data_IF_201868403546
#
_entry.id   IF_201868403546
#
_cell.length_a   1.000
_cell.length_b   1.000
_cell.length_c   1.000
_cell.angle_alpha   90.00
_cell.angle_beta   90.00
_cell.angle_gamma   90.00
#
_symmetry.space_group_name_H-M   'P 1'
#
loop_
_entity.id
_entity.type
_entity.pdbx_description
1 polymer ?
#
# COMPACT_ATOMS: atom_id res chain seq x y z
N UNK A 1 -64.16 16.79 9.49
CA UNK A 1 -63.87 15.46 9.74
C UNK A 1 -62.31 15.30 10.10
N UNK A 2 -62.73 14.81 11.17
CA UNK A 2 -62.04 13.97 12.53
C UNK A 2 -61.27 12.38 11.53
N UNK A 3 -62.22 11.81 11.16
CA UNK A 3 -61.63 10.45 10.20
C UNK A 3 -60.43 10.93 9.01
N UNK A 4 -61.45 11.78 8.74
CA UNK A 4 -59.78 12.38 7.43
C UNK A 4 -58.85 12.67 7.73
N UNK A 5 -58.26 13.28 8.99
CA UNK A 5 -57.35 13.72 9.70
C UNK A 5 -56.52 12.27 10.48
N UNK A 6 -57.37 11.22 11.06
CA UNK A 6 -56.87 10.42 11.39
C UNK A 6 -56.30 9.53 10.97
N UNK A 7 -56.81 9.24 9.30
CA UNK A 7 -56.11 8.33 8.37
C UNK A 7 -55.01 9.22 7.42
N UNK A 8 -55.06 10.39 7.82
CA UNK A 8 -54.20 10.88 6.97
C UNK A 8 -52.50 10.90 7.83
N UNK A 9 -52.71 11.12 9.22
CA UNK A 9 -51.87 10.55 10.37
C UNK A 9 -51.45 9.00 9.97
N UNK A 10 -52.05 7.96 10.02
CA UNK A 10 -51.96 6.59 9.83
C UNK A 10 -51.06 6.33 7.83
N UNK A 11 -50.69 7.04 7.38
CA UNK A 11 -50.37 7.21 5.76
C UNK A 11 -48.86 7.74 6.09
N UNK A 12 -49.06 8.52 7.10
CA UNK A 12 -47.32 9.01 7.18
C UNK A 12 -46.76 8.63 8.26
N UNK A 13 -47.66 8.26 9.07
CA UNK A 13 -46.69 7.13 9.88
C UNK A 13 -45.95 5.65 9.33
N UNK A 14 -46.95 4.82 8.54
CA UNK A 14 -46.64 4.01 7.57
C UNK A 14 -45.34 4.44 7.02
N UNK A 15 -45.27 5.73 6.31
CA UNK A 15 -44.51 6.53 5.18
C UNK A 15 -43.28 6.51 6.04
N UNK A 16 -43.38 7.56 7.08
CA UNK A 16 -42.18 7.02 8.13
C UNK A 16 -41.65 6.08 8.65
N UNK A 17 -42.19 4.85 8.91
CA UNK A 17 -42.11 3.27 9.03
C UNK A 17 -41.04 2.36 7.97
N UNK A 18 -41.84 2.83 7.12
CA UNK A 18 -41.13 2.91 5.50
C UNK A 18 -39.74 2.70 4.80
N UNK A 19 -39.37 4.06 5.48
CA UNK A 19 -38.34 4.81 5.07
C UNK A 19 -37.27 4.76 6.18
N UNK A 20 -38.43 4.32 7.47
CA UNK A 20 -36.71 4.00 8.41
C UNK A 20 -35.94 2.48 8.34
N UNK A 21 -37.18 1.88 7.65
CA UNK A 21 -36.60 0.31 7.38
C UNK A 21 -35.74 0.46 6.49
N UNK A 22 -36.21 0.81 5.20
CA UNK A 22 -35.20 0.89 4.22
C UNK A 22 -33.45 1.74 4.53
N UNK A 23 -33.71 2.76 5.51
CA UNK A 23 -32.51 3.47 5.95
C UNK A 23 -31.76 2.24 6.81
N UNK A 24 -32.25 1.85 7.33
CA UNK A 24 -31.60 0.74 8.08
C UNK A 24 -31.00 -0.55 7.98
N UNK A 25 -31.51 -0.67 6.08
CA UNK A 25 -31.40 -1.67 5.32
C UNK A 25 -29.84 -1.03 4.45
N UNK A 26 -29.93 0.11 4.35
CA UNK A 26 -28.63 0.91 3.55
C UNK A 26 -27.22 0.54 4.49
N UNK A 27 -27.98 0.90 5.75
CA UNK A 27 -26.73 0.55 6.78
C UNK A 27 -26.24 -0.34 7.20
N UNK A 28 -27.23 -1.18 7.00
CA UNK A 28 -26.90 -2.47 7.19
C UNK A 28 -25.87 -2.73 6.10
N UNK A 29 -26.08 -2.47 5.02
CA UNK A 29 -25.21 -3.23 4.06
C UNK A 29 -23.58 -2.66 3.69
N UNK A 30 -24.08 -1.40 4.06
CA UNK A 30 -22.62 -0.54 4.20
C UNK A 30 -21.76 -1.03 5.04
N UNK A 31 -21.81 -1.36 6.30
CA UNK A 31 -21.47 -2.21 7.41
C UNK A 31 -20.77 -3.41 6.80
N UNK A 32 -21.93 -4.61 6.12
CA UNK A 32 -21.07 -5.49 5.51
C UNK A 32 -20.12 -5.29 4.57
N UNK A 33 -20.42 -4.46 4.10
CA UNK A 33 -19.30 -4.11 2.83
C UNK A 33 -18.12 -3.97 3.50
N UNK A 34 -17.98 -2.76 4.48
CA UNK A 34 -16.72 -2.32 4.94
C UNK A 34 -15.92 -4.16 5.49
N UNK A 35 -16.68 -4.67 6.36
CA UNK A 35 -16.33 -5.89 7.05
C UNK A 35 -15.66 -6.75 5.58
N UNK A 36 -15.96 -6.80 4.74
CA UNK A 36 -15.69 -7.60 3.70
C UNK A 36 -14.56 -7.46 3.17
N UNK A 37 -14.39 -6.24 3.09
CA UNK A 37 -12.87 -6.07 2.54
C UNK A 37 -11.82 -5.71 3.28
N UNK A 38 -11.92 -5.96 4.60
CA UNK A 38 -11.02 -6.58 5.62
C UNK A 38 -11.16 -8.09 6.00
N UNK A 39 -11.65 -8.46 5.25
CA UNK A 39 -11.60 -10.53 5.08
C UNK A 39 -10.25 -11.04 4.06
N UNK A 40 -9.75 -9.87 2.99
CA UNK A 40 -8.87 -10.60 1.99
C UNK A 40 -7.30 -10.38 2.29
N UNK A 41 -7.10 -9.06 3.44
CA UNK A 41 -6.25 -8.59 3.76
C UNK A 41 -5.69 -8.33 4.91
N UNK A 42 -4.30 -9.60 5.05
CA UNK A 42 -3.34 -9.47 6.50
C UNK A 42 -3.16 -7.95 7.38
N UNK A 43 -3.04 -7.20 6.34
CA UNK A 43 -2.14 -6.42 6.86
C UNK A 43 -2.38 -4.59 5.80
N UNK A 44 -2.77 -3.50 6.34
CA UNK A 44 -2.61 -2.18 5.91
C UNK A 44 -1.15 -1.58 5.94
N UNK A 45 0.27 -1.75 5.17
CA UNK A 45 1.63 -1.46 5.22
C UNK A 45 1.38 0.24 4.53
N UNK A 46 1.94 1.18 5.25
CA UNK A 46 2.46 2.33 4.40
C UNK A 46 4.27 2.16 4.27
N UNK A 47 4.81 2.00 2.96
CA UNK A 47 5.90 1.83 3.03
C UNK A 47 6.73 3.09 2.63
N UNK A 48 7.83 3.79 3.30
CA UNK A 48 8.49 4.85 2.69
C UNK A 48 9.46 4.71 2.25
N UNK A 49 9.75 5.04 0.83
CA UNK A 49 10.89 4.55 0.43
C UNK A 49 11.85 5.79 0.47
N UNK A 50 12.91 5.82 1.47
CA UNK A 50 13.77 7.68 2.06
C UNK A 50 14.58 7.24 0.73
N UNK A 51 16.24 6.84 0.85
CA UNK A 51 17.13 6.41 -0.12
C UNK A 51 17.60 5.31 -0.52
N UNK A 52 18.82 4.78 -1.19
CA UNK A 52 19.38 4.25 -1.31
C UNK A 52 20.63 4.44 -1.82
N UNK A 53 21.59 3.55 -1.42
CA UNK A 53 23.41 3.76 -1.56
C UNK A 53 23.67 2.84 -2.78
N UNK A 54 23.71 2.95 -4.09
CA UNK A 54 24.21 2.23 -4.61
C UNK A 54 25.68 1.64 -4.94
N UNK A 55 26.23 0.53 -5.33
CA UNK A 55 27.50 0.46 -5.15
C UNK A 55 28.18 0.87 -6.74
N UNK A 56 27.56 0.51 -7.88
CA UNK A 56 27.48 0.48 -9.53
C UNK A 56 26.30 2.00 -9.98
N UNK A 57 27.04 2.73 -11.13
CA UNK A 57 26.02 3.79 -11.72
C UNK A 57 26.10 2.81 -13.17
N UNK A 58 24.91 2.30 -13.25
CA UNK A 58 24.87 1.59 -14.91
C UNK A 58 23.96 2.54 -16.25
N UNK A 59 23.75 3.36 -15.79
CA UNK A 59 23.69 4.97 -16.38
C UNK A 59 24.91 5.47 -17.26
N UNK A 60 24.76 5.82 -18.77
CA UNK A 60 25.92 6.27 -19.46
C UNK A 60 25.63 7.83 -19.00
N UNK A 61 25.40 8.54 -18.16
CA UNK A 61 25.62 9.77 -17.55
C UNK A 61 25.06 9.59 -16.02
N UNK A 62 24.25 9.43 -15.49
CA UNK A 62 23.21 9.29 -14.47
C UNK A 62 22.28 8.63 -14.30
N UNK A 63 22.17 7.31 -13.48
CA UNK A 63 20.59 6.95 -13.35
C UNK A 63 19.71 7.63 -12.78
N UNK A 64 18.62 7.39 -13.21
CA UNK A 64 17.17 8.14 -12.82
C UNK A 64 16.54 7.20 -11.80
N UNK A 65 16.97 6.55 -10.88
CA UNK A 65 16.40 5.44 -9.99
C UNK A 65 14.89 5.75 -9.98
N UNK A 66 13.71 4.84 -9.88
CA UNK A 66 12.72 4.09 -9.02
C UNK A 66 12.60 2.89 -8.27
N UNK A 67 11.81 2.81 -7.29
CA UNK A 67 11.44 1.80 -6.90
C UNK A 67 10.21 1.46 -7.46
N UNK A 68 10.13 -0.05 -7.58
CA UNK A 68 9.02 -0.93 -7.91
C UNK A 68 9.15 -2.12 -6.78
N UNK A 69 7.27 -2.25 -6.07
CA UNK A 69 7.12 -3.56 -5.19
C UNK A 69 5.87 -3.82 -5.85
N UNK A 70 6.19 -5.54 -5.59
CA UNK A 70 5.38 -6.54 -6.07
C UNK A 70 5.15 -7.02 -4.72
N UNK A 71 3.25 -6.82 -4.01
CA UNK A 71 2.82 -7.23 -3.06
C UNK A 71 1.90 -8.40 -4.32
N UNK A 72 1.73 -9.92 -3.74
CA UNK A 72 0.57 -10.64 -4.53
C UNK A 72 0.69 -10.73 -6.11
N UNK A 73 -0.50 -9.81 -6.46
CA UNK A 73 -0.73 -9.63 -7.80
C UNK A 73 -0.49 -7.84 -8.41
N UNK A 74 -0.56 -7.02 -6.96
CA UNK A 74 -0.27 -5.87 -7.01
C UNK A 74 0.90 -4.90 -7.16
N UNK A 75 1.24 -4.36 -8.00
CA UNK A 75 2.29 -3.55 -7.74
C UNK A 75 2.70 -2.07 -7.47
N UNK A 76 3.36 -1.34 -6.99
CA UNK A 76 3.58 -0.06 -6.52
C UNK A 76 4.65 0.32 -7.10
N UNK A 77 4.80 2.11 -7.40
CA UNK A 77 6.02 2.43 -7.62
C UNK A 77 5.92 4.28 -7.24
N UNK A 78 7.17 4.12 -7.02
CA UNK A 78 7.79 5.22 -6.80
C UNK A 78 7.95 6.49 -8.07
N UNK A 79 7.52 7.55 -7.54
CA UNK A 79 8.10 8.92 -8.65
C UNK A 79 9.98 8.45 -8.85
N UNK A 80 10.56 8.69 -10.04
CA UNK A 80 11.71 9.06 -10.46
C UNK A 80 12.81 9.95 -9.59
N UNK A 81 13.58 9.25 -9.22
CA UNK A 81 14.68 10.18 -8.88
C UNK A 81 15.56 10.85 -9.84
N UNK A 82 15.14 11.78 -10.35
CA UNK A 82 15.47 12.29 -11.67
C UNK A 82 17.57 12.66 -11.30
N UNK A 83 18.17 11.99 -12.08
CA UNK A 83 19.90 12.13 -12.13
C UNK A 83 20.30 11.76 -10.52
N UNK A 84 19.29 10.84 -9.91
CA UNK A 84 19.92 10.21 -8.41
C UNK A 84 21.26 9.67 -8.45
N UNK A 85 21.13 8.41 -9.76
CA UNK A 85 22.25 7.80 -10.03
C UNK A 85 22.57 7.05 -8.86
N UNK A 86 24.04 6.78 -8.36
CA UNK A 86 24.13 6.39 -7.26
C UNK A 86 23.46 6.26 -5.68
N UNK A 87 23.09 7.44 -5.22
CA UNK A 87 22.27 7.72 -4.12
C UNK A 87 20.92 8.42 -4.11
N UNK A 88 19.83 8.20 -5.28
CA UNK A 88 18.72 8.14 -5.17
C UNK A 88 17.89 8.52 -3.91
N UNK A 89 17.48 9.83 -3.85
CA UNK A 89 16.37 10.06 -2.75
C UNK A 89 14.93 10.01 -3.43
N UNK A 90 13.79 9.81 -2.44
CA UNK A 90 12.23 9.63 -3.08
C UNK A 90 11.80 10.37 -1.67
N UNK A 91 11.79 9.92 -0.81
CA UNK A 91 10.94 10.13 0.18
C UNK A 91 9.31 10.48 0.29
N UNK A 92 9.03 8.54 -0.02
CA UNK A 92 7.93 8.57 -1.15
C UNK A 92 6.98 7.27 0.26
N UNK A 93 6.02 7.65 0.58
CA UNK A 93 5.23 6.61 1.00
C UNK A 93 4.29 5.87 -0.07
N UNK A 94 4.32 4.84 -0.49
CA UNK A 94 3.17 3.74 -0.82
C UNK A 94 2.47 2.88 0.00
N UNK A 95 1.12 3.52 -0.36
CA UNK A 95 0.22 2.49 0.74
C UNK A 95 -0.07 1.26 0.12
N UNK A 96 0.12 0.08 0.37
CA UNK A 96 -0.24 -1.13 0.22
C UNK A 96 -1.06 -1.65 1.13
N UNK A 97 -1.56 -2.89 0.65
CA UNK A 97 -2.51 -4.03 1.19
C UNK A 97 -2.06 -5.31 0.66
N UNK A 98 -1.33 -5.75 1.91
CA UNK A 98 -0.66 -7.01 2.35
C UNK A 98 -2.03 -8.41 2.03
N UNK A 99 -2.31 -8.82 0.84
CA UNK A 99 -2.96 -10.18 0.97
C UNK A 99 -3.05 -11.30 1.74
N UNK A 100 -3.91 -12.17 2.23
CA UNK A 100 -3.61 -12.94 3.67
C UNK A 100 -2.89 -14.09 2.73
N UNK A 101 -2.15 -14.79 3.70
CA UNK A 101 -0.66 -15.65 2.46
C UNK A 101 0.21 -15.09 2.27
N UNK A 102 0.14 -13.42 2.04
CA UNK A 102 1.94 -12.98 1.62
C UNK A 102 2.34 -12.38 3.08
N UNK A 103 3.83 -12.67 3.36
CA UNK A 103 4.30 -12.12 4.47
C UNK A 103 5.97 -11.61 3.78
N UNK A 104 5.83 -11.99 2.37
CA UNK A 104 7.12 -11.34 1.19
C UNK A 104 6.32 -10.25 0.36
N UNK A 105 7.50 -9.10 -0.26
CA UNK A 105 7.13 -8.11 -0.76
C UNK A 105 8.82 -8.41 -1.48
N UNK A 106 8.53 -8.43 -3.15
CA UNK A 106 9.68 -8.22 -3.97
C UNK A 106 10.02 -6.76 -4.34
N UNK A 107 10.64 -6.48 -4.18
CA UNK A 107 11.43 -5.11 -4.21
C UNK A 107 12.39 -4.89 -5.62
N UNK A 108 12.14 -3.93 -6.09
CA UNK A 108 13.11 -4.06 -7.53
C UNK A 108 13.21 -2.39 -8.07
N UNK A 109 14.55 -2.25 -8.21
CA UNK A 109 14.97 -1.00 -8.44
C UNK A 109 15.00 -0.76 -9.79
N UNK A 110 14.53 0.04 -10.71
CA UNK A 110 14.55 0.40 -11.96
C UNK A 110 15.33 1.79 -12.29
N UNK A 111 16.06 2.02 -13.56
CA UNK A 111 16.56 2.93 -14.07
C UNK A 111 15.69 3.65 -15.15
N UNK A 112 14.92 4.53 -14.86
CA UNK A 112 14.17 5.30 -15.83
C UNK A 112 14.79 5.80 -16.82
N UNK A 113 14.64 5.64 -18.31
CA UNK A 113 15.04 5.38 -19.24
C UNK A 113 14.61 6.85 -20.44
N UNK A 114 15.17 7.64 -20.92
CA UNK A 114 14.26 8.55 -21.88
C UNK A 114 14.12 7.93 -23.04
N UNK A 115 14.83 7.40 -23.41
CA UNK A 115 14.79 7.05 -24.83
C UNK A 115 15.19 5.22 -24.90
N UNK A 116 15.10 4.66 -23.75
CA UNK A 116 15.46 3.39 -24.18
C UNK A 116 14.50 2.71 -22.72
N UNK A 117 14.51 0.85 -22.84
CA UNK A 117 13.42 0.35 -21.75
C UNK A 117 14.27 0.94 -20.57
N UNK A 118 13.18 0.71 -19.90
CA UNK A 118 13.87 0.89 -18.08
C UNK A 118 14.53 -0.34 -17.67
N UNK A 119 15.73 -0.12 -17.34
CA UNK A 119 16.61 -0.98 -16.79
C UNK A 119 16.57 -1.18 -15.34
N UNK A 120 16.27 -2.83 -15.14
CA UNK A 120 16.41 -3.03 -13.48
C UNK A 120 17.56 -3.23 -13.15
N UNK A 121 17.93 -2.39 -12.36
CA UNK A 121 19.71 -2.36 -11.48
C UNK A 121 19.78 -2.89 -10.34
N UNK A 122 19.02 -3.07 -9.17
CA UNK A 122 19.20 -4.36 -8.51
C UNK A 122 17.56 -4.41 -7.97
N UNK A 123 17.43 -5.65 -7.38
CA UNK A 123 16.26 -6.34 -6.78
C UNK A 123 16.41 -6.60 -4.72
N UNK A 124 15.58 -6.75 -4.06
CA UNK A 124 15.37 -7.62 -3.14
C UNK A 124 14.18 -8.43 -3.22
N UNK A 125 14.17 -9.37 -2.22
CA UNK A 125 13.12 -9.81 -1.48
C UNK A 125 13.13 -9.93 -0.27
N UNK A 126 11.82 -9.47 0.61
CA UNK A 126 11.80 -8.79 2.16
C UNK A 126 10.79 -9.69 2.45
N UNK A 127 10.84 -9.93 3.66
CA UNK A 127 10.03 -10.98 4.47
C UNK A 127 9.52 -9.61 5.56
N UNK A 128 8.55 -9.40 5.47
CA UNK A 128 7.99 -8.50 6.47
C UNK A 128 7.71 -8.62 8.18
N UNK A 129 8.08 -8.20 8.96
CA UNK A 129 8.31 -9.52 10.18
C UNK A 129 6.68 -9.54 11.13
N UNK A 130 6.50 -10.88 11.07
CA UNK A 130 5.09 -11.13 11.84
C UNK A 130 4.25 -10.31 12.71
N UNK A 131 5.35 -9.50 13.66
CA UNK A 131 4.90 -7.94 14.95
C UNK A 131 4.06 -6.98 13.84
N UNK A 132 4.21 -6.81 12.40
CA UNK A 132 3.70 -6.10 11.66
C UNK A 132 2.63 -6.32 10.46
N UNK A 133 2.56 -7.80 10.72
CA UNK A 133 1.55 -8.28 10.05
C UNK A 133 -0.36 -8.82 10.88
N UNK A 134 -0.19 -7.88 11.89
CA UNK A 134 -1.80 -8.28 12.80
C UNK A 134 -1.77 -7.11 12.76
N UNK A 135 -3.43 -6.88 12.18
CA UNK A 135 -4.22 -5.99 11.98
C UNK A 135 -5.13 -6.60 13.26
N UNK A 136 -4.99 -5.34 14.90
CA UNK A 136 -6.32 -5.89 15.67
C UNK A 136 -6.64 -4.29 15.94
N UNK A 137 -7.77 -4.13 16.02
CA UNK A 137 -8.47 -3.04 16.30
C UNK A 137 -8.15 -2.16 17.47
N UNK A 138 -7.30 -2.38 17.88
CA UNK A 138 -6.34 -2.53 19.54
C UNK A 138 -5.04 -2.37 19.49
N UNK A 139 -4.22 -3.18 18.28
CA UNK A 139 -2.83 -2.41 18.37
C UNK A 139 -2.49 -1.67 17.88
N UNK A 140 -1.42 -0.63 18.37
CA UNK A 140 -0.85 0.58 18.27
C UNK A 140 -0.44 0.58 16.39
N UNK A 141 -0.30 1.90 16.47
CA UNK A 141 0.54 2.37 15.30
C UNK A 141 1.94 1.65 15.56
N UNK A 142 2.48 0.53 14.56
CA UNK A 142 3.61 0.50 14.57
C UNK A 142 4.96 0.70 13.61
N UNK A 143 5.80 1.46 13.54
CA UNK A 143 6.84 1.51 12.85
C UNK A 143 7.99 1.38 13.21
N UNK A 144 9.14 0.69 12.21
CA UNK A 144 10.15 0.89 11.79
C UNK A 144 11.28 1.28 11.15
N UNK A 145 12.39 1.72 11.14
CA UNK A 145 13.00 1.65 9.60
C UNK A 145 14.25 0.58 9.64
N UNK A 146 14.22 0.17 8.56
CA UNK A 146 15.21 -0.71 8.08
C UNK A 146 16.17 -0.38 6.66
N UNK A 147 17.51 -1.04 6.67
CA UNK A 147 18.41 -1.40 5.15
C UNK A 147 18.13 -2.08 4.72
N UNK A 148 17.45 -2.83 3.57
CA UNK A 148 17.80 -3.83 3.05
C UNK A 148 18.82 -3.84 2.10
N UNK A 149 19.39 -5.23 2.00
CA UNK A 149 20.60 -5.54 1.37
C UNK A 149 20.01 -5.68 -0.17
N UNK A 150 20.51 -4.44 -0.85
CA UNK A 150 19.94 -4.92 -2.67
C UNK A 150 21.17 -5.99 -3.43
N UNK A 151 20.51 -7.02 -4.08
CA UNK A 151 21.15 -8.06 -4.85
C UNK A 151 21.26 -6.93 -6.30
N UNK A 152 21.96 -7.78 -7.40
CA UNK A 152 22.40 -6.88 -8.48
C UNK A 152 23.42 -7.87 -9.12
N UNK A 153 23.66 -7.10 -10.92
CA UNK A 153 24.63 -7.55 -11.86
C UNK A 153 25.96 -7.58 -10.92
N UNK A 154 26.39 -7.02 -9.58
CA UNK A 154 27.23 -7.28 -8.72
C UNK A 154 27.36 -8.62 -8.05
N UNK A 155 26.25 -9.08 -7.91
CA UNK A 155 25.88 -10.50 -6.98
C UNK A 155 25.10 -10.35 -6.33
N UNK A 156 25.09 -11.44 -5.23
CA UNK A 156 23.90 -11.56 -4.31
C UNK A 156 24.43 -10.32 -2.83
N UNK A 157 23.30 -9.61 -2.57
CA UNK A 157 24.01 -8.90 -1.59
C UNK A 157 24.90 -7.97 -1.59
N UNK A 158 25.40 -7.29 -2.87
CA UNK A 158 26.36 -7.00 -3.39
C UNK A 158 26.11 -5.51 -4.53
N UNK A 159 24.93 -4.89 -4.00
CA UNK A 159 24.12 -3.88 -4.91
C UNK A 159 24.48 -2.34 -4.61
N UNK A 160 24.06 -2.50 -2.96
CA UNK A 160 24.54 -1.86 -2.21
C UNK A 160 23.34 -2.15 -1.23
N UNK A 161 22.54 -0.85 -0.96
CA UNK A 161 21.57 -0.81 0.37
C UNK A 161 20.44 -0.16 -0.19
N UNK A 162 18.73 -0.44 0.30
CA UNK A 162 17.92 0.45 0.42
C UNK A 162 17.58 0.81 1.70
N UNK A 163 16.87 2.18 1.85
CA UNK A 163 16.63 2.68 3.19
C UNK A 163 15.28 2.80 3.21
N UNK A 164 14.31 1.92 4.05
CA UNK A 164 12.78 1.86 4.39
C UNK A 164 12.33 2.43 5.51
N UNK A 165 11.45 2.83 6.00
CA UNK A 165 10.61 3.17 6.96
C UNK A 165 9.55 2.45 6.89
N UNK A 166 8.81 1.32 7.29
CA UNK A 166 7.56 1.01 7.23
C UNK A 166 6.27 0.67 8.49
N UNK A 167 5.40 1.51 8.58
CA UNK A 167 4.03 1.83 9.60
C UNK A 167 3.31 0.25 9.07
N UNK A 168 2.96 -0.17 10.03
CA UNK A 168 1.78 -0.91 10.19
C UNK A 168 0.19 -0.26 10.82
N UNK A 169 -0.60 -0.53 10.46
CA UNK A 169 -1.39 0.10 10.87
C UNK A 169 -2.63 -1.17 11.11
#
# INVERSE_FOLDING_TARGET
NQQTRDHQIELDEELAASLQRQYDSQALSQQRAVVNWNSNYRAHLSITFTEAHLIKNYGLMSMSPYVRIRIGNTIYETRTSTRGGKNPKWNETCRCYLPIGCDVIAIELYDDCLFMQDELIAWATYKIPENYLRFTTETPEHSFEERIVLSGKQGEGLEGELLVAVTSK
#
